data_IF_846970516697
#
_entry.id   IF_846970516697
#
_cell.length_a   1.000
_cell.length_b   1.000
_cell.length_c   1.000
_cell.angle_alpha   90.00
_cell.angle_beta   90.00
_cell.angle_gamma   90.00
#
_symmetry.space_group_name_H-M   'P 1'
#
loop_
_entity.id
_entity.type
_entity.pdbx_description
1 polymer ?
#
# COMPACT_ATOMS: atom_id res chain seq x y z
N UNK A 1 -26.08 2.96 4.80
CA UNK A 1 -25.88 1.34 3.79
C UNK A 1 -25.50 0.33 4.55
N UNK A 2 -26.23 -0.98 4.31
CA UNK A 2 -25.01 -2.46 4.55
C UNK A 2 -25.70 -2.71 5.74
N UNK A 3 -26.18 -1.73 6.83
CA UNK A 3 -26.34 -2.11 8.12
C UNK A 3 -27.66 -3.38 8.69
N UNK A 4 -28.86 -3.71 7.52
CA UNK A 4 -29.80 -4.77 7.56
C UNK A 4 -29.24 -6.04 7.86
N UNK A 5 -27.77 -6.36 7.63
CA UNK A 5 -27.28 -7.76 7.49
C UNK A 5 -27.29 -8.17 6.20
N UNK A 6 -27.88 -7.45 4.56
CA UNK A 6 -28.05 -8.27 3.24
C UNK A 6 -26.32 -7.91 2.76
N UNK A 7 -25.28 -7.78 3.56
CA UNK A 7 -23.79 -7.61 2.75
C UNK A 7 -23.12 -8.05 4.15
N UNK A 8 -23.86 -8.76 5.00
CA UNK A 8 -22.96 -9.95 6.36
C UNK A 8 -21.88 -11.04 5.43
N UNK A 9 -22.05 -11.12 4.75
CA UNK A 9 -20.72 -12.33 4.27
C UNK A 9 -20.04 -11.97 2.40
N UNK A 10 -20.86 -10.95 1.89
CA UNK A 10 -20.69 -10.54 1.17
C UNK A 10 -20.12 -8.52 1.21
N UNK A 11 -19.18 -8.54 0.10
CA UNK A 11 -18.66 -6.74 -0.64
C UNK A 11 -20.15 -5.74 -0.88
N UNK A 12 -19.80 -4.96 -1.32
CA UNK A 12 -20.28 -3.91 -2.57
C UNK A 12 -19.70 -3.32 -3.11
N UNK A 13 -19.85 -2.94 -4.32
CA UNK A 13 -18.94 -2.07 -5.15
C UNK A 13 -19.61 -1.31 -5.90
N UNK A 14 -19.18 0.35 -5.22
CA UNK A 14 -19.90 1.52 -5.50
C UNK A 14 -18.38 1.93 -7.08
N UNK A 15 -19.51 2.66 -8.04
CA UNK A 15 -18.99 3.51 -8.87
C UNK A 15 -19.35 4.45 -8.76
N UNK A 16 -18.35 6.06 -8.72
CA UNK A 16 -18.53 7.09 -8.69
C UNK A 16 -17.92 8.09 -9.84
N UNK A 17 -18.53 8.62 -10.15
CA UNK A 17 -18.02 9.75 -11.14
C UNK A 17 -17.68 11.10 -10.68
N UNK A 18 -16.10 10.89 -10.41
CA UNK A 18 -15.55 12.32 -10.18
C UNK A 18 -15.56 13.42 -11.15
N UNK A 19 -16.64 13.88 -11.60
CA UNK A 19 -16.59 14.80 -12.77
C UNK A 19 -16.44 16.07 -12.39
N UNK A 20 -16.90 16.48 -11.45
CA UNK A 20 -17.23 17.51 -10.14
C UNK A 20 -16.96 17.31 -8.65
N UNK A 21 -16.84 18.12 -7.90
CA UNK A 21 -16.29 18.43 -6.78
C UNK A 21 -17.66 17.99 -5.75
N UNK A 22 -19.23 17.66 -6.52
CA UNK A 22 -19.93 17.35 -5.83
C UNK A 22 -20.18 16.29 -5.23
N UNK A 23 -19.40 15.30 -5.96
CA UNK A 23 -19.39 13.51 -6.22
C UNK A 23 -18.81 12.86 -4.86
N UNK A 24 -17.32 14.00 -5.15
CA UNK A 24 -16.28 13.72 -4.05
C UNK A 24 -16.52 14.05 -2.93
N UNK A 25 -17.01 15.54 -2.43
CA UNK A 25 -18.03 15.77 -1.30
C UNK A 25 -18.95 15.09 -0.57
N UNK A 26 -19.72 14.67 -1.69
CA UNK A 26 -20.76 13.54 -0.97
C UNK A 26 -19.87 12.57 -0.53
N UNK A 27 -18.95 11.72 -1.09
CA UNK A 27 -17.94 10.69 -0.34
C UNK A 27 -17.95 11.12 0.65
N UNK A 28 -17.19 11.81 1.07
CA UNK A 28 -16.10 12.72 1.87
C UNK A 28 -17.27 12.45 2.79
N UNK A 29 -18.06 13.01 2.78
CA UNK A 29 -19.81 13.56 3.89
C UNK A 29 -20.28 12.14 4.63
N UNK A 30 -20.39 11.12 3.17
CA UNK A 30 -21.00 9.75 3.97
C UNK A 30 -20.05 8.79 4.16
N UNK A 31 -18.13 9.01 4.31
CA UNK A 31 -17.23 7.90 4.09
C UNK A 31 -17.53 7.53 5.44
N UNK A 32 -17.67 8.22 6.74
CA UNK A 32 -17.53 7.69 7.92
C UNK A 32 -18.73 7.00 8.81
N UNK A 33 -19.88 6.94 7.78
CA UNK A 33 -20.75 5.74 7.84
C UNK A 33 -20.18 4.68 7.27
N UNK A 34 -19.52 4.68 6.33
CA UNK A 34 -19.44 3.69 5.05
C UNK A 34 -18.34 2.74 6.32
N UNK A 35 -17.32 3.35 6.51
CA UNK A 35 -16.27 3.04 8.03
C UNK A 35 -16.68 2.19 8.91
N UNK A 36 -18.46 2.40 9.57
CA UNK A 36 -18.75 1.94 10.58
C UNK A 36 -19.44 1.19 9.74
N UNK A 37 -20.15 0.83 8.85
CA UNK A 37 -21.12 -0.02 8.32
C UNK A 37 -20.10 -1.68 7.35
N UNK A 38 -18.97 -1.50 7.22
CA UNK A 38 -17.57 -2.21 6.63
C UNK A 38 -16.77 -2.54 7.36
N UNK A 39 -16.27 -3.23 7.61
CA UNK A 39 -15.01 -3.53 8.04
C UNK A 39 -13.71 -3.09 7.64
N UNK A 40 -14.06 -3.51 6.17
CA UNK A 40 -12.77 -3.38 4.93
C UNK A 40 -13.30 -2.16 3.90
N UNK A 41 -13.15 -1.45 3.79
CA UNK A 41 -12.64 -0.31 2.71
C UNK A 41 -11.75 -0.04 1.97
N UNK A 42 -12.06 -0.61 0.84
CA UNK A 42 -10.30 -0.63 0.00
C UNK A 42 -10.42 -0.89 -1.26
N UNK A 43 -9.76 -0.42 -2.56
CA UNK A 43 -10.17 -0.53 -3.83
C UNK A 43 -10.78 -2.15 -4.65
N UNK A 44 -11.17 -2.12 -5.98
CA UNK A 44 -11.81 -3.55 -6.37
C UNK A 44 -11.19 -4.49 -6.83
N UNK A 45 -9.87 -4.13 -6.85
CA UNK A 45 -8.32 -5.04 -7.41
C UNK A 45 -8.23 -6.00 -6.11
N UNK A 46 -7.96 -5.20 -5.14
CA UNK A 46 -7.40 -5.29 -3.78
C UNK A 46 -8.61 -5.97 -3.28
N UNK A 47 -9.91 -6.16 -3.27
CA UNK A 47 -11.11 -7.00 -2.72
C UNK A 47 -11.71 -8.02 -4.03
N UNK A 48 -10.64 -7.87 -5.11
CA UNK A 48 -11.23 -8.88 -5.78
C UNK A 48 -9.76 -9.73 -6.00
N UNK A 49 -8.62 -9.66 -5.12
CA UNK A 49 -7.65 -10.33 -5.23
C UNK A 49 -6.52 -10.16 -6.46
N UNK A 50 -6.91 -9.26 -6.99
CA UNK A 50 -6.24 -9.05 -8.88
C UNK A 50 -4.77 -8.36 -8.49
N UNK A 51 -3.96 -8.99 -8.66
CA UNK A 51 -2.61 -8.05 -8.31
C UNK A 51 -2.48 -7.22 -9.50
N UNK A 52 -2.33 -7.65 -10.55
CA UNK A 52 -1.96 -6.90 -12.15
C UNK A 52 -3.90 -6.52 -12.57
N UNK A 53 -4.13 -5.47 -12.22
CA UNK A 53 -5.46 -5.28 -12.94
C UNK A 53 -5.21 -4.81 -14.01
N UNK A 54 -4.38 -3.88 -14.64
CA UNK A 54 -3.73 -3.72 -15.91
C UNK A 54 -2.93 -4.29 -16.84
N UNK A 55 -2.78 -3.75 -17.98
CA UNK A 55 -1.97 -5.02 -18.78
C UNK A 55 -0.66 -4.77 -18.81
N UNK A 56 -0.08 -3.08 -18.22
CA UNK A 56 1.21 -3.01 -18.00
C UNK A 56 1.98 -3.54 -16.66
N UNK A 57 2.45 -4.40 -16.89
CA UNK A 57 2.85 -5.23 -15.16
C UNK A 57 3.96 -4.16 -14.12
N UNK A 58 3.92 -2.70 -14.93
CA UNK A 58 4.43 -1.76 -13.50
C UNK A 58 3.22 -2.11 -12.49
N UNK A 59 3.00 -1.78 -12.24
CA UNK A 59 1.81 -1.16 -11.16
C UNK A 59 0.92 -3.00 -10.69
N UNK A 60 1.74 -2.88 -9.41
CA UNK A 60 0.89 -3.87 -8.86
C UNK A 60 0.09 -4.01 -7.28
N UNK A 61 -0.93 -4.28 -7.50
CA UNK A 61 -1.69 -4.37 -5.95
C UNK A 61 -1.66 -5.68 -4.97
N UNK A 62 -1.68 -5.06 -3.79
CA UNK A 62 -1.53 -6.17 -2.63
C UNK A 62 -2.61 -6.76 -2.69
N UNK A 63 -2.91 -8.82 -2.21
CA UNK A 63 -3.65 -9.31 -1.74
C UNK A 63 -4.79 -8.29 -0.84
N UNK A 64 -5.20 -9.21 -0.43
CA UNK A 64 -6.72 -8.39 0.18
C UNK A 64 -6.24 -9.09 1.60
N UNK A 65 -5.66 -10.37 2.02
CA UNK A 65 -5.03 -10.11 3.09
C UNK A 65 -3.63 -9.67 3.75
N UNK A 66 -3.26 -9.27 2.86
CA UNK A 66 -1.98 -8.77 2.84
C UNK A 66 -2.31 -6.37 3.28
N UNK A 67 -3.65 -6.12 2.50
CA UNK A 67 -4.00 -4.91 2.81
C UNK A 67 -4.21 -4.92 3.77
N UNK A 68 -5.55 -5.82 4.30
CA UNK A 68 -6.42 -6.07 5.68
C UNK A 68 -5.10 -6.47 7.38
N UNK A 69 -4.25 -6.74 6.99
CA UNK A 69 -3.25 -7.15 7.92
C UNK A 69 -2.35 -6.34 8.61
N UNK A 70 -1.71 -6.19 7.45
CA UNK A 70 -0.76 -4.96 7.68
C UNK A 70 -1.45 -3.33 7.75
N UNK A 71 -0.53 -2.77 8.40
CA UNK A 71 -0.49 -1.38 7.84
C UNK A 71 0.39 -1.13 7.07
N UNK A 72 -0.21 -1.42 5.53
CA UNK A 72 0.79 -1.30 4.62
C UNK A 72 0.86 -0.05 3.96
N UNK A 73 1.94 1.00 4.33
CA UNK A 73 2.10 1.93 3.56
C UNK A 73 1.44 1.97 1.99
N UNK A 74 0.97 2.97 1.87
CA UNK A 74 0.11 3.15 0.05
C UNK A 74 0.89 3.12 -0.42
N UNK A 75 0.78 2.24 -1.65
CA UNK A 75 0.95 2.05 -2.89
C UNK A 75 2.68 2.10 -3.24
N UNK A 76 3.38 1.49 -3.65
CA UNK A 76 5.00 1.63 -4.24
C UNK A 76 4.36 1.24 -5.69
N UNK A 77 3.74 2.91 -6.31
CA UNK A 77 3.93 3.29 -7.74
C UNK A 77 4.90 3.62 -8.09
N UNK A 78 5.66 3.43 -8.52
CA UNK A 78 7.34 3.71 -9.32
C UNK A 78 6.50 4.84 -10.23
N UNK A 79 6.42 5.45 -9.95
CA UNK A 79 5.54 7.00 -10.69
C UNK A 79 5.04 7.99 -10.70
N UNK A 80 5.78 8.51 -9.47
CA UNK A 80 5.95 9.66 -8.69
C UNK A 80 7.58 10.04 -9.16
N UNK A 81 7.71 10.81 -10.06
CA UNK A 81 9.34 11.89 -10.17
C UNK A 81 8.97 12.64 -9.02
N UNK A 82 9.71 13.03 -7.89
CA UNK A 82 9.47 13.96 -7.04
C UNK A 82 10.20 15.35 -7.58
N UNK A 83 9.99 15.90 -8.79
CA UNK A 83 11.12 17.09 -9.07
C UNK A 83 10.54 17.90 -7.98
N UNK A 84 11.94 17.94 -7.56
CA UNK A 84 12.72 19.44 -7.01
C UNK A 84 11.95 20.00 -5.27
N UNK A 85 12.42 18.97 -4.25
CA UNK A 85 13.49 20.53 -3.18
C UNK A 85 13.78 19.76 -2.05
N UNK A 86 15.63 19.70 -2.17
CA UNK A 86 15.97 19.32 -1.06
C UNK A 86 16.80 18.45 -0.99
N UNK A 87 18.24 18.28 -1.56
CA UNK A 87 19.34 17.33 -1.02
C UNK A 87 19.11 17.14 0.64
N UNK A 88 19.33 16.19 1.61
CA UNK A 88 20.34 15.75 2.15
C UNK A 88 21.04 14.29 1.75
N UNK A 89 22.44 15.04 1.70
CA UNK A 89 23.34 13.39 2.01
C UNK A 89 23.15 13.03 2.60
N UNK A 90 23.61 11.45 3.09
CA UNK A 90 24.67 10.71 3.41
C UNK A 90 24.10 9.42 4.34
N UNK A 91 25.10 8.81 3.86
CA UNK A 91 25.10 7.26 4.16
C UNK A 91 24.38 6.11 3.93
N UNK A 92 24.29 4.97 3.12
CA UNK A 92 23.84 3.92 3.11
C UNK A 92 24.79 3.06 4.07
N UNK A 93 23.80 2.34 4.88
CA UNK A 93 24.26 1.41 5.91
C UNK A 93 23.71 0.14 5.55
N UNK A 94 25.54 -0.05 4.79
CA UNK A 94 25.59 -1.81 5.01
C UNK A 94 25.00 -2.80 5.57
N UNK A 95 24.43 -3.94 5.98
CA UNK A 95 24.10 -4.65 6.92
C UNK A 95 24.98 -5.91 6.70
N UNK A 96 26.20 -6.29 7.10
CA UNK A 96 26.98 -6.91 7.48
C UNK A 96 26.68 -7.95 8.41
N UNK A 97 27.05 -9.47 7.87
CA UNK A 97 26.80 -10.37 9.29
C UNK A 97 28.00 -10.34 9.54
N UNK A 98 28.01 -10.04 11.15
CA UNK A 98 29.22 -9.85 12.05
C UNK A 98 30.49 -11.27 12.01
N UNK A 99 30.25 -11.96 11.48
CA UNK A 99 30.67 -12.90 11.31
C UNK A 99 31.99 -12.68 9.89
N UNK A 100 31.84 -11.96 9.08
CA UNK A 100 32.48 -11.64 7.94
C UNK A 100 34.08 -10.69 8.46
N UNK A 101 33.46 -10.13 9.70
CA UNK A 101 34.50 -9.20 10.23
C UNK A 101 35.82 -9.38 11.27
N UNK A 102 35.47 -10.80 11.94
CA UNK A 102 36.13 -11.86 12.69
C UNK A 102 37.41 -12.15 11.74
N UNK A 103 36.84 -12.60 10.21
CA UNK A 103 37.83 -13.71 9.52
C UNK A 103 38.96 -12.97 8.94
N UNK A 104 38.51 -11.74 8.43
CA UNK A 104 39.87 -10.67 8.03
C UNK A 104 40.39 -9.90 8.97
N UNK A 105 40.46 -10.41 10.49
CA UNK A 105 41.39 -9.72 11.51
C UNK A 105 42.31 -10.70 11.43
N UNK A 106 42.16 -12.20 11.77
CA UNK A 106 42.82 -13.13 11.65
C UNK A 106 44.28 -13.12 10.82
N UNK A 107 43.97 -13.28 9.79
CA UNK A 107 44.87 -13.16 8.62
C UNK A 107 46.04 -11.94 8.44
N UNK A 108 44.99 -10.75 8.93
CA UNK A 108 46.54 -9.98 8.91
C UNK A 108 47.32 -9.98 10.32
N UNK A 109 47.31 -10.78 10.88
CA UNK A 109 48.43 -10.71 11.98
C UNK A 109 49.32 -12.04 11.21
N UNK A 110 49.15 -12.55 10.53
CA UNK A 110 50.30 -13.67 10.86
C UNK A 110 51.20 -13.94 9.20
N UNK A 111 51.23 -12.30 8.89
CA UNK A 111 52.44 -12.65 7.80
C UNK A 111 53.34 -11.01 8.17
#
# INVERSE_FOLDING_TARGET
MGKNGTFSTKGNIVLSHEINNMTMDFFLNHYPDIKKAYNHVTDVATCMNISNPYFEKVITFANFEVSTTKNVSSVTGSGVIPGASGSPSSSGSINYPQWTILAAAFFAFVL
#
